data_IF_227193013859
#
_entry.id   IF_227193013859
#
_cell.length_a   1.000
_cell.length_b   1.000
_cell.length_c   1.000
_cell.angle_alpha   90.00
_cell.angle_beta   90.00
_cell.angle_gamma   90.00
#
_symmetry.space_group_name_H-M   'P 1'
#
loop_
_entity.id
_entity.type
_entity.pdbx_description
1 polymer ?
#
# COMPACT_ATOMS: atom_id res chain seq x y z
N UNK A 1 -9.36 -5.54 -4.38
CA UNK A 1 -10.66 -5.24 -5.32
C UNK A 1 -10.95 -3.68 -5.02
N UNK A 2 -11.36 -2.83 -5.70
CA UNK A 2 -11.62 -1.37 -5.90
C UNK A 2 -13.37 -1.29 -5.00
N UNK A 3 -13.47 -0.90 -4.95
CA UNK A 3 -14.80 -0.24 -4.15
C UNK A 3 -15.16 0.97 -4.33
N UNK A 4 -16.90 1.02 -4.63
CA UNK A 4 -17.52 2.13 -4.78
C UNK A 4 -16.58 3.43 -4.66
N UNK A 5 -15.97 3.50 -3.09
CA UNK A 5 -15.23 4.70 -2.81
C UNK A 5 -14.12 5.00 -3.89
N UNK A 6 -13.49 4.27 -4.32
CA UNK A 6 -12.60 4.21 -5.05
C UNK A 6 -12.95 4.81 -6.23
N UNK A 7 -13.79 4.21 -6.85
CA UNK A 7 -14.45 4.38 -7.96
C UNK A 7 -15.06 6.00 -7.90
N UNK A 8 -15.83 6.51 -7.06
CA UNK A 8 -16.16 8.17 -6.62
C UNK A 8 -14.84 8.82 -7.16
N UNK A 9 -13.68 8.69 -6.02
CA UNK A 9 -12.36 9.45 -6.21
C UNK A 9 -11.62 9.29 -7.53
N UNK A 10 -11.75 8.38 -8.18
CA UNK A 10 -11.20 8.26 -9.44
C UNK A 10 -11.77 8.96 -10.51
N UNK A 11 -13.30 9.00 -10.69
CA UNK A 11 -14.36 9.75 -11.46
C UNK A 11 -13.90 11.34 -11.07
N UNK A 12 -14.29 11.35 -9.69
CA UNK A 12 -14.07 13.18 -9.50
C UNK A 12 -12.49 13.61 -9.92
N UNK A 13 -11.62 12.81 -9.99
CA UNK A 13 -10.24 13.08 -9.95
C UNK A 13 -9.91 13.15 -11.90
N UNK A 14 -10.67 12.15 -12.25
CA UNK A 14 -10.46 12.08 -14.26
C UNK A 14 -11.13 13.71 -14.26
N UNK A 15 -12.35 13.59 -13.81
CA UNK A 15 -13.13 14.74 -14.64
C UNK A 15 -12.35 16.06 -14.40
N UNK A 16 -11.66 16.09 -13.01
CA UNK A 16 -10.87 17.25 -12.17
C UNK A 16 -9.81 17.64 -13.49
N UNK A 17 -9.16 16.40 -13.84
CA UNK A 17 -7.83 16.09 -14.48
C UNK A 17 -8.50 17.20 -16.37
N UNK A 18 -9.82 16.43 -16.85
CA UNK A 18 -10.22 16.92 -17.70
C UNK A 18 -10.29 18.41 -18.24
N UNK A 19 -10.79 18.71 -16.81
CA UNK A 19 -11.59 19.99 -16.97
C UNK A 19 -10.44 20.88 -16.60
N UNK A 20 -8.83 20.86 -16.08
CA UNK A 20 -7.97 21.67 -16.26
C UNK A 20 -7.32 21.95 -17.25
N UNK A 21 -7.10 20.59 -17.99
CA UNK A 21 -6.34 20.29 -19.13
C UNK A 21 -7.42 20.98 -20.48
N UNK A 22 -8.59 20.91 -20.50
CA UNK A 22 -9.27 22.01 -20.98
C UNK A 22 -9.24 23.50 -20.87
N UNK A 23 -9.51 23.87 -19.64
CA UNK A 23 -8.96 25.49 -19.66
C UNK A 23 -7.34 25.37 -19.53
N UNK A 24 -6.15 24.41 -20.35
CA UNK A 24 -5.01 25.24 -20.63
C UNK A 24 -3.75 24.63 -19.81
N UNK A 25 -4.34 24.46 -18.62
CA UNK A 25 -3.17 23.51 -18.28
C UNK A 25 -2.45 22.21 -18.36
N UNK A 26 -1.35 22.53 -17.56
CA UNK A 26 -0.62 21.25 -18.01
C UNK A 26 -0.73 20.32 -17.00
N UNK A 27 -1.60 19.25 -17.29
CA UNK A 27 -1.60 18.47 -15.98
C UNK A 27 -1.67 17.04 -16.30
N UNK A 28 -0.37 16.76 -15.13
CA UNK A 28 -0.47 15.18 -14.98
C UNK A 28 -1.54 14.23 -14.00
N UNK A 29 -1.74 13.39 -14.05
CA UNK A 29 -2.68 12.07 -13.49
C UNK A 29 -1.97 10.93 -12.73
N UNK A 30 -1.63 10.90 -11.11
CA UNK A 30 -0.58 10.27 -11.11
C UNK A 30 -2.08 9.07 -9.95
N UNK A 31 -1.48 8.06 -10.01
CA UNK A 31 -1.96 6.56 -9.21
C UNK A 31 -1.20 6.89 -8.10
N UNK A 32 -0.90 6.53 -6.89
CA UNK A 32 0.06 6.06 -6.06
C UNK A 32 -0.12 4.67 -5.85
N UNK A 33 0.57 4.04 -5.85
CA UNK A 33 0.56 2.36 -5.55
C UNK A 33 1.35 2.21 -4.14
N UNK A 34 0.51 1.68 -3.44
CA UNK A 34 0.90 1.29 -2.20
C UNK A 34 1.29 -0.67 -1.90
N UNK A 35 2.56 0.01 -2.66
CA UNK A 35 3.25 -1.45 -2.69
C UNK A 35 4.54 -2.00 -1.49
N UNK A 36 4.71 -0.96 -0.62
CA UNK A 36 5.47 -1.19 0.49
C UNK A 36 4.59 -1.34 1.82
N UNK A 37 5.11 -2.32 2.55
CA UNK A 37 4.80 -2.22 4.30
C UNK A 37 3.77 -3.84 3.97
N UNK A 38 3.56 -3.91 5.56
CA UNK A 38 2.46 -5.03 5.84
C UNK A 38 2.19 -5.29 4.60
N UNK A 39 1.23 -4.55 4.17
CA UNK A 39 -0.25 -5.37 3.25
C UNK A 39 0.05 -5.86 2.25
N UNK A 40 1.08 -5.85 1.73
CA UNK A 40 1.47 -6.41 0.40
C UNK A 40 2.40 -7.85 0.67
N UNK A 41 3.13 -7.90 2.18
CA UNK A 41 3.23 -9.33 2.94
C UNK A 41 2.41 -10.23 3.06
N UNK A 42 1.03 -9.33 3.99
CA UNK A 42 -0.24 -10.11 4.22
C UNK A 42 -0.46 -10.86 2.81
N UNK A 43 -0.57 -10.46 1.64
CA UNK A 43 -1.34 -10.54 0.18
C UNK A 43 -0.68 -11.82 0.11
N UNK A 44 0.85 -11.53 -0.12
CA UNK A 44 1.87 -12.66 -0.58
C UNK A 44 1.82 -14.11 0.61
N UNK A 45 1.68 -13.81 1.73
CA UNK A 45 1.11 -15.25 2.19
C UNK A 45 -0.31 -15.89 2.02
N UNK A 46 -1.15 -14.91 2.29
CA UNK A 46 -2.47 -15.24 1.82
C UNK A 46 -2.13 -15.97 0.46
N UNK A 47 -1.84 -15.62 -0.67
CA UNK A 47 -1.59 -16.63 -1.56
C UNK A 47 -0.52 -17.61 -1.78
N UNK A 48 0.31 -17.97 -0.65
CA UNK A 48 0.70 -19.33 -0.47
C UNK A 48 -0.12 -19.68 0.60
N UNK A 49 -0.56 -19.71 1.46
CA UNK A 49 -1.75 -20.18 2.09
C UNK A 49 -2.61 -20.96 0.96
N UNK A 50 -3.62 -20.37 -0.12
CA UNK A 50 -4.47 -20.74 -1.30
C UNK A 50 -3.62 -21.30 -2.01
N UNK A 51 -2.43 -21.27 -2.49
CA UNK A 51 -1.87 -22.57 -2.93
C UNK A 51 -1.48 -23.65 -2.53
N UNK A 52 -1.43 -23.72 -1.51
CA UNK A 52 -1.25 -24.59 -0.53
C UNK A 52 -2.63 -25.73 -0.20
N UNK A 53 -3.38 -24.83 -0.44
CA UNK A 53 -5.44 -25.21 -0.09
C UNK A 53 -5.61 -26.13 -1.95
N UNK A 54 -4.76 -25.48 -2.73
CA UNK A 54 -4.63 -26.05 -4.25
C UNK A 54 -4.45 -27.59 -4.21
N UNK A 55 -3.37 -27.66 -3.38
CA UNK A 55 -2.55 -28.89 -3.71
C UNK A 55 -3.42 -29.84 -2.27
N UNK A 56 -4.34 -29.36 -1.65
CA UNK A 56 -5.49 -30.28 -0.70
C UNK A 56 -5.05 -30.04 0.40
N UNK A 57 -4.29 -29.13 1.28
CA UNK A 57 -4.29 -28.82 2.63
C UNK A 57 -5.64 -27.87 3.10
N UNK A 58 -6.01 -28.80 4.17
CA UNK A 58 -7.27 -28.14 5.10
C UNK A 58 -6.87 -26.97 4.93
N UNK A 59 -7.49 -25.47 5.07
CA UNK A 59 -7.34 -24.55 5.52
C UNK A 59 -8.34 -23.78 7.13
N UNK A 60 -7.67 -23.27 8.18
CA UNK A 60 -8.74 -23.15 8.95
C UNK A 60 -8.92 -21.37 9.42
N UNK A 61 -9.91 -20.55 8.74
CA UNK A 61 -9.71 -19.35 9.21
C UNK A 61 -10.22 -18.96 10.53
N UNK A 62 -9.30 -18.66 11.40
CA UNK A 62 -9.27 -17.96 12.76
C UNK A 62 -10.70 -16.75 12.70
N UNK A 63 -11.81 -17.36 13.89
CA UNK A 63 -12.63 -15.90 14.30
C UNK A 63 -11.74 -14.36 14.61
N UNK A 64 -12.72 -13.75 14.34
CA UNK A 64 -12.56 -12.55 14.81
C UNK A 64 -11.97 -12.04 16.47
N UNK A 65 -11.04 -11.44 16.87
CA UNK A 65 -11.29 -11.41 18.32
C UNK A 65 -12.37 -10.74 18.65
N UNK A 66 -12.12 -11.13 20.25
CA UNK A 66 -13.03 -10.33 21.03
C UNK A 66 -12.88 -8.77 21.17
N UNK A 67 -13.68 -8.45 21.75
CA UNK A 67 -13.56 -7.08 21.92
C UNK A 67 -12.53 -6.53 23.31
N UNK A 68 -11.94 -7.51 23.85
CA UNK A 68 -10.65 -7.56 25.30
C UNK A 68 -9.67 -7.95 24.29
N UNK A 69 -9.94 -7.75 22.63
CA UNK A 69 -8.48 -8.61 21.99
C UNK A 69 -8.10 -10.15 22.18
N UNK A 70 -8.50 -10.73 23.10
CA UNK A 70 -8.38 -12.50 23.45
C UNK A 70 -9.12 -13.36 21.89
N UNK A 71 -8.27 -14.31 21.72
CA UNK A 71 -9.03 -15.00 20.27
C UNK A 71 -10.02 -15.94 20.82
N UNK A 72 -11.01 -15.89 20.30
CA UNK A 72 -12.01 -17.17 20.47
C UNK A 72 -11.22 -18.58 20.47
N UNK A 73 -11.85 -19.06 21.24
CA UNK A 73 -11.63 -21.06 21.22
C UNK A 73 -11.69 -21.22 19.72
N UNK A 74 -11.35 -22.08 18.90
CA UNK A 74 -11.94 -22.80 17.82
C UNK A 74 -10.99 -24.28 17.59
N UNK A 75 -12.20 -24.98 16.45
CA UNK A 75 -11.48 -26.14 16.52
C UNK A 75 -10.18 -25.94 15.36
N UNK A 76 -9.26 -27.06 15.77
CA UNK A 76 -7.69 -27.18 14.51
C UNK A 76 -7.71 -28.40 14.37
N UNK A 77 -8.62 -29.02 12.96
CA UNK A 77 -7.97 -30.33 12.44
C UNK A 77 -6.92 -30.43 12.24
N UNK A 78 -6.39 -31.81 12.64
CA UNK A 78 -4.59 -32.74 12.87
C UNK A 78 -4.64 -32.33 11.45
N UNK A 79 -2.91 -31.84 11.28
CA UNK A 79 -2.61 -31.43 9.61
C UNK A 79 -3.58 -30.31 9.04
N UNK A 80 -4.32 -29.37 9.94
CA UNK A 80 -4.87 -27.90 9.58
C UNK A 80 -3.70 -27.24 9.56
N UNK A 81 -3.92 -26.09 8.40
CA UNK A 81 -3.30 -24.39 8.56
C UNK A 81 -4.14 -24.17 8.72
N UNK A 82 -3.41 -22.82 9.65
CA UNK A 82 -4.35 -22.01 10.34
C UNK A 82 -4.57 -20.41 9.23
N UNK A 83 -5.09 -20.03 8.37
CA UNK A 83 -5.10 -19.17 8.02
C UNK A 83 -4.35 -17.67 9.08
N UNK A 84 -3.83 -16.68 8.08
CA UNK A 84 -3.28 -16.02 9.05
C UNK A 84 -4.76 -14.89 9.23
N UNK A 85 -4.04 -14.44 10.60
CA UNK A 85 -5.37 -13.41 10.86
C UNK A 85 -5.47 -12.07 10.02
N UNK A 86 -4.61 -11.63 9.71
CA UNK A 86 -4.53 -10.77 8.82
C UNK A 86 -4.79 -10.83 7.23
N UNK A 87 -4.66 -11.87 6.81
CA UNK A 87 -5.07 -12.38 5.53
C UNK A 87 -6.10 -11.82 4.81
N UNK A 88 -6.08 -12.20 3.76
CA UNK A 88 -6.81 -11.40 2.86
C UNK A 88 -7.42 -12.65 2.14
N UNK A 89 -9.15 -13.25 2.90
CA UNK A 89 -9.63 -14.06 2.27
C UNK A 89 -10.38 -14.06 1.28
N UNK A 90 -10.66 -13.46 0.33
CA UNK A 90 -11.43 -12.85 -0.90
C UNK A 90 -11.23 -14.17 -1.97
N UNK A 91 -12.43 -14.32 -2.72
CA UNK A 91 -12.00 -15.24 -3.57
C UNK A 91 -10.93 -15.04 -4.79
N UNK A 92 -10.51 -13.25 -4.75
CA UNK A 92 -9.72 -12.70 -5.77
C UNK A 92 -8.48 -13.28 -5.44
N UNK A 93 -8.24 -13.79 -4.20
CA UNK A 93 -6.42 -14.45 -3.71
C UNK A 93 -6.41 -15.69 -3.73
N UNK A 94 -8.03 -16.44 -3.93
CA UNK A 94 -7.64 -17.96 -5.00
C UNK A 94 -7.36 -17.79 -6.27
N UNK A 95 -7.93 -17.12 -7.26
CA UNK A 95 -7.53 -16.91 -8.51
C UNK A 95 -6.04 -16.64 -8.84
N UNK A 96 -5.69 -15.39 -7.92
CA UNK A 96 -4.18 -15.17 -7.96
C UNK A 96 -3.57 -16.60 -7.54
N UNK A 97 -3.52 -17.24 -6.59
CA UNK A 97 -3.09 -18.67 -6.53
C UNK A 97 -2.94 -18.88 -7.57
N UNK A 98 -4.24 -19.63 -8.11
CA UNK A 98 -4.36 -20.49 -9.14
C UNK A 98 -3.56 -19.79 -10.39
N UNK A 99 -4.26 -18.84 -11.01
CA UNK A 99 -3.03 -17.82 -11.84
C UNK A 99 -1.42 -17.97 -11.86
N UNK A 100 -1.32 -17.83 -11.05
CA UNK A 100 0.61 -18.04 -10.45
C UNK A 100 0.39 -19.57 -10.64
N UNK A 101 0.28 -20.42 -9.96
CA UNK A 101 0.71 -22.15 -9.81
C UNK A 101 0.58 -22.63 -11.22
N UNK A 102 -0.56 -22.08 -12.32
CA UNK A 102 -0.73 -22.69 -13.56
C UNK A 102 0.23 -21.99 -14.44
N UNK A 103 1.08 -20.92 -14.26
CA UNK A 103 1.72 -20.13 -15.26
C UNK A 103 3.50 -20.58 -14.80
N UNK A 104 3.75 -20.86 -13.36
CA UNK A 104 5.07 -20.96 -12.55
C UNK A 104 5.21 -22.65 -13.00
N UNK A 105 4.14 -23.30 -12.41
CA UNK A 105 4.33 -24.91 -12.70
C UNK A 105 4.09 -25.21 -11.27
N UNK A 106 3.31 -25.67 -10.76
CA UNK A 106 3.61 -26.44 -9.55
C UNK A 106 4.58 -27.53 -8.85
N UNK A 107 5.27 -28.11 -10.05
CA UNK A 107 6.88 -28.57 -9.72
C UNK A 107 7.83 -27.67 -9.15
N UNK A 108 7.64 -26.22 -9.98
CA UNK A 108 8.80 -25.42 -9.73
C UNK A 108 8.29 -24.89 -8.31
N UNK A 109 6.91 -24.67 -8.46
CA UNK A 109 6.59 -24.07 -7.09
C UNK A 109 7.12 -24.75 -5.52
N UNK A 110 6.86 -26.16 -5.51
CA UNK A 110 6.85 -27.00 -4.87
C UNK A 110 8.62 -27.45 -4.49
N UNK A 111 9.30 -27.14 -5.29
CA UNK A 111 10.57 -27.04 -5.04
C UNK A 111 11.57 -26.08 -4.55
N UNK A 112 10.77 -24.87 -4.43
CA UNK A 112 11.26 -23.64 -3.31
C UNK A 112 11.03 -23.67 -2.39
N UNK A 113 11.80 -23.57 -1.50
CA UNK A 113 11.47 -23.52 -0.21
C UNK A 113 10.50 -22.39 0.05
N UNK A 114 9.62 -22.12 1.27
CA UNK A 114 8.67 -21.22 1.92
C UNK A 114 9.13 -19.47 1.33
N UNK A 115 10.37 -19.62 1.80
CA UNK A 115 10.40 -18.05 2.09
C UNK A 115 10.61 -17.52 0.30
N UNK A 116 11.41 -18.02 -0.33
CA UNK A 116 11.57 -17.80 -1.93
C UNK A 116 9.85 -17.84 -2.71
N UNK A 117 8.85 -18.70 -2.26
CA UNK A 117 7.41 -18.83 -2.61
C UNK A 117 7.40 -17.94 -2.57
N UNK A 118 6.98 -17.35 -1.38
CA UNK A 118 6.28 -16.26 -0.66
C UNK A 118 6.86 -14.95 -1.27
N UNK A 119 8.36 -14.56 -1.53
CA UNK A 119 8.87 -13.65 -2.30
C UNK A 119 8.65 -13.71 -3.41
N UNK A 120 8.30 -14.71 -4.45
CA UNK A 120 7.59 -15.13 -5.70
C UNK A 120 6.08 -14.86 -5.78
N UNK A 121 5.45 -15.07 -4.63
CA UNK A 121 4.02 -14.72 -4.91
C UNK A 121 3.65 -13.24 -4.28
N UNK A 122 4.91 -12.36 -3.52
CA UNK A 122 4.93 -11.48 -3.23
C UNK A 122 4.89 -10.22 -4.38
N UNK A 123 5.83 -10.39 -5.60
CA UNK A 123 5.89 -9.97 -7.06
C UNK A 123 4.90 -10.31 -8.05
N UNK A 124 4.72 -11.27 -8.06
CA UNK A 124 4.05 -11.68 -9.17
C UNK A 124 2.72 -11.65 -8.86
N UNK A 125 1.86 -11.63 -7.22
CA UNK A 125 0.48 -11.29 -7.06
C UNK A 125 0.74 -10.02 -6.25
N UNK A 126 1.44 -9.10 -6.57
CA UNK A 126 1.30 -7.27 -6.91
C UNK A 126 0.79 -7.37 -8.50
N UNK A 127 1.91 -7.62 -9.60
CA UNK A 127 2.11 -7.19 -10.61
C UNK A 127 0.88 -7.54 -11.39
N UNK A 128 0.26 -8.92 -10.99
CA UNK A 128 -1.40 -9.13 -11.85
C UNK A 128 -2.43 -8.43 -10.97
N UNK A 129 -2.62 -7.99 -9.59
CA UNK A 129 -3.27 -7.42 -8.93
C UNK A 129 -3.79 -5.67 -9.36
N UNK A 130 -2.09 -5.04 -9.92
CA UNK A 130 -2.23 -4.07 -10.13
C UNK A 130 -2.58 -3.86 -12.11
N UNK A 131 -2.21 -5.30 -12.35
CA UNK A 131 -2.86 -5.23 -13.90
C UNK A 131 -4.21 -5.27 -14.15
N UNK A 132 -4.68 -5.97 -13.31
CA UNK A 132 -6.59 -5.94 -13.10
C UNK A 132 -6.76 -4.88 -12.64
N UNK A 133 -6.32 -3.77 -11.76
CA UNK A 133 -6.44 -2.36 -11.14
C UNK A 133 -6.92 -1.49 -12.72
N UNK A 134 -5.62 -1.40 -13.14
CA UNK A 134 -5.54 -0.73 -14.81
C UNK A 134 -6.72 -1.10 -15.44
N UNK A 135 -6.70 -1.97 -15.86
CA UNK A 135 -7.74 -2.63 -16.52
C UNK A 135 -9.41 -2.57 -16.08
N UNK A 136 -9.63 -2.48 -15.13
CA UNK A 136 -11.43 -2.13 -14.32
C UNK A 136 -10.94 -0.68 -14.39
N UNK A 137 -9.79 0.38 -13.88
CA UNK A 137 -10.22 1.80 -14.08
C UNK A 137 -9.94 2.34 -15.86
N UNK A 138 -9.17 1.55 -16.65
CA UNK A 138 -9.33 1.78 -18.13
C UNK A 138 -10.86 1.59 -18.50
N UNK A 139 -11.36 0.22 -18.35
CA UNK A 139 -12.87 0.11 -18.47
C UNK A 139 -13.88 0.92 -17.87
N UNK A 140 -13.72 1.68 -16.50
CA UNK A 140 -14.30 2.88 -16.03
C UNK A 140 -13.84 4.20 -17.17
N UNK A 141 -13.07 4.17 -17.97
CA UNK A 141 -12.83 5.68 -18.69
C UNK A 141 -11.93 6.23 -17.78
N UNK A 142 -10.92 5.51 -16.79
CA UNK A 142 -10.27 6.37 -15.73
C UNK A 142 -8.50 5.59 -16.00
N UNK A 143 -8.01 6.68 -16.55
CA UNK A 143 -6.67 6.58 -16.71
C UNK A 143 -5.56 7.41 -16.53
N UNK A 144 -4.01 6.91 -15.84
CA UNK A 144 -3.56 7.90 -15.44
C UNK A 144 -1.91 8.17 -16.14
N UNK A 145 -1.59 9.24 -16.17
CA UNK A 145 -0.06 9.30 -16.96
C UNK A 145 1.00 9.07 -16.34
N UNK A 146 0.91 8.64 -14.94
CA UNK A 146 2.26 7.76 -14.16
C UNK A 146 1.38 7.10 -13.18
N UNK A 147 2.23 5.47 -12.80
CA UNK A 147 1.84 4.67 -11.71
C UNK A 147 2.91 4.57 -11.06
N UNK A 148 2.85 5.71 -9.58
CA UNK A 148 3.91 5.60 -9.05
C UNK A 148 4.05 4.63 -7.56
N UNK A 149 5.37 3.83 -7.50
CA UNK A 149 5.48 2.87 -6.53
C UNK A 149 5.98 3.40 -5.14
N UNK A 150 5.07 3.16 -4.56
CA UNK A 150 5.66 3.59 -2.82
C UNK A 150 7.36 3.20 -2.56
N UNK A 151 7.32 2.06 -3.15
CA UNK A 151 9.07 1.63 -3.22
C UNK A 151 9.71 2.24 -3.49
N UNK A 152 9.72 3.49 -4.45
CA UNK A 152 10.94 3.83 -5.18
C UNK A 152 11.26 5.07 -4.16
N UNK A 153 10.43 5.53 -3.80
CA UNK A 153 10.93 5.99 -2.19
C UNK A 153 11.89 5.81 -1.16
N UNK A 154 11.78 4.64 -0.80
CA UNK A 154 12.28 3.55 -0.15
C UNK A 154 13.85 3.53 -0.53
N UNK A 155 13.76 2.61 -1.96
CA UNK A 155 14.82 2.01 -2.64
C UNK A 155 16.06 3.46 -2.79
N UNK A 156 15.18 4.77 -3.18
CA UNK A 156 16.28 6.14 -3.76
C UNK A 156 16.51 6.76 -2.58
N UNK A 157 16.47 6.07 -1.03
CA UNK A 157 16.48 6.64 0.27
C UNK A 157 16.10 8.50 0.64
N UNK A 158 14.81 8.44 -0.51
CA UNK A 158 14.54 10.04 -0.43
C UNK A 158 13.62 10.24 0.92
N UNK A 159 13.30 9.32 1.34
CA UNK A 159 13.11 9.67 2.96
C UNK A 159 13.87 9.92 4.02
N UNK A 160 15.23 9.55 3.71
CA UNK A 160 16.23 9.93 4.55
C UNK A 160 16.78 11.55 3.86
N UNK A 161 16.83 11.63 2.55
CA UNK A 161 17.21 13.05 1.84
C UNK A 161 16.17 13.82 2.38
N UNK A 162 14.92 13.60 2.79
CA UNK A 162 13.64 14.16 2.52
C UNK A 162 14.00 15.06 4.28
N UNK A 163 14.09 13.83 5.24
CA UNK A 163 14.15 14.34 6.69
C UNK A 163 15.36 14.93 6.95
N UNK A 164 16.64 14.64 6.00
CA UNK A 164 17.42 15.45 6.16
C UNK A 164 17.62 17.21 5.65
N UNK A 165 16.93 17.02 4.73
CA UNK A 165 15.93 18.67 4.35
C UNK A 165 15.42 19.35 5.25
N UNK A 166 14.61 18.75 6.03
CA UNK A 166 13.55 19.41 7.08
C UNK A 166 14.91 19.62 7.95
N UNK A 167 15.56 18.94 8.63
CA UNK A 167 16.19 19.21 9.71
C UNK A 167 17.40 20.34 9.37
N UNK A 168 17.83 20.54 7.81
CA UNK A 168 18.96 21.87 7.73
C UNK A 168 17.79 22.95 7.70
N UNK A 169 16.70 22.94 7.44
CA UNK A 169 15.48 24.19 7.43
C UNK A 169 15.28 24.56 8.64
N UNK A 170 15.69 23.38 9.89
CA UNK A 170 15.31 23.52 11.13
C UNK A 170 13.54 23.54 11.52
N UNK A 171 13.26 22.71 10.63
CA UNK A 171 11.38 22.45 10.61
C UNK A 171 11.28 21.07 11.19
N UNK A 172 12.31 20.61 11.99
CA UNK A 172 12.20 19.04 12.85
C UNK A 172 13.16 19.45 14.31
N UNK A 173 12.43 18.50 15.05
CA UNK A 173 13.28 18.42 16.34
C UNK A 173 13.42 17.05 17.08
N UNK A 174 14.32 17.02 17.84
CA UNK A 174 14.64 15.55 18.70
C UNK A 174 13.50 15.71 20.47
N UNK A 175 13.23 14.67 20.32
CA UNK A 175 12.22 14.39 21.60
C UNK A 175 11.43 13.10 21.63
N UNK A 176 12.02 12.81 23.03
CA UNK A 176 11.84 11.19 23.39
C UNK A 176 12.33 10.35 22.66
N UNK A 177 13.69 10.67 22.20
CA UNK A 177 14.56 9.42 21.01
C UNK A 177 13.84 9.75 19.44
N UNK A 178 12.74 10.26 19.45
CA UNK A 178 12.12 10.35 18.57
C UNK A 178 12.20 11.83 17.49
N UNK A 179 12.32 11.87 15.93
CA UNK A 179 12.26 13.48 15.22
C UNK A 179 10.98 13.29 14.79
N UNK A 180 11.08 14.82 15.50
CA UNK A 180 9.27 15.20 15.00
C UNK A 180 9.36 16.51 14.15
N UNK A 181 8.05 16.59 13.40
CA UNK A 181 8.06 17.52 12.83
C UNK A 181 7.38 18.76 13.31
N UNK A 182 7.30 20.01 13.18
CA UNK A 182 7.29 20.99 13.80
C UNK A 182 5.33 21.46 12.71
N UNK A 183 4.36 20.58 12.66
CA UNK A 183 3.56 20.61 11.91
C UNK A 183 2.36 21.51 12.10
N UNK A 184 2.70 22.03 13.40
CA UNK A 184 1.90 23.13 14.36
C UNK A 184 2.11 24.19 13.64
N UNK A 185 3.21 24.69 13.07
CA UNK A 185 3.72 25.84 12.06
C UNK A 185 3.09 25.95 10.86
N UNK A 186 2.32 25.18 10.14
CA UNK A 186 1.50 24.86 9.36
C UNK A 186 -0.04 24.62 9.35
N UNK A 187 -0.67 24.53 10.75
CA UNK A 187 -1.49 24.85 11.13
C UNK A 187 -2.18 23.16 11.30
N UNK A 188 -1.69 22.27 11.43
CA UNK A 188 -1.83 20.91 12.15
C UNK A 188 -2.06 21.17 13.93
N UNK A 189 -3.16 20.82 14.62
CA UNK A 189 -3.04 20.71 15.90
C UNK A 189 -2.16 20.33 16.96
N UNK A 190 -0.61 19.46 16.32
CA UNK A 190 0.00 18.71 17.28
C UNK A 190 1.03 18.48 16.35
N UNK A 191 2.49 18.87 16.59
CA UNK A 191 3.89 17.88 15.82
C UNK A 191 3.77 16.75 15.80
N UNK A 192 4.01 16.14 14.77
CA UNK A 192 4.33 14.55 14.48
C UNK A 192 5.83 13.95 13.96
N UNK A 193 5.41 12.90 14.81
CA UNK A 193 6.34 12.29 14.62
C UNK A 193 6.84 11.53 13.31
N UNK A 194 8.17 11.84 12.83
CA UNK A 194 8.46 11.52 11.42
C UNK A 194 9.98 10.06 11.07
N UNK A 195 9.99 10.22 12.25
CA UNK A 195 11.58 8.90 12.45
C UNK A 195 10.82 8.61 13.89
N UNK A 196 10.73 7.29 14.27
CA UNK A 196 10.37 6.85 15.84
C UNK A 196 11.28 6.61 16.30
N UNK A 197 11.78 6.87 17.69
CA UNK A 197 12.71 6.20 18.68
C UNK A 197 13.82 5.16 18.49
N UNK A 198 12.91 4.29 17.35
CA UNK A 198 13.84 2.64 16.98
C UNK A 198 14.05 3.26 15.60
N UNK A 199 14.36 4.63 15.08
CA UNK A 199 15.07 4.55 14.01
C UNK A 199 14.18 4.47 12.39
N UNK A 200 12.56 3.82 12.79
CA UNK A 200 12.03 3.64 11.66
C UNK A 200 10.78 5.14 10.89
N UNK A 201 11.18 5.38 9.58
CA UNK A 201 10.32 6.19 9.47
C UNK A 201 8.72 6.04 9.34
N UNK A 202 7.86 6.94 9.66
CA UNK A 202 6.80 7.05 9.72
C UNK A 202 5.86 7.28 7.94
N UNK A 203 4.62 7.01 8.05
CA UNK A 203 3.78 7.25 7.01
C UNK A 203 4.01 8.68 6.15
N UNK A 204 3.84 9.75 7.58
CA UNK A 204 4.33 11.10 7.14
C UNK A 204 5.20 11.30 6.53
N UNK A 205 6.61 10.69 7.21
CA UNK A 205 7.95 10.81 6.14
C UNK A 205 7.65 10.15 5.09
N UNK A 206 7.55 9.06 4.74
CA UNK A 206 6.85 8.86 3.20
C UNK A 206 6.15 9.52 2.23
N UNK A 207 5.52 10.21 3.08
CA UNK A 207 4.49 10.87 2.19
C UNK A 207 4.91 12.49 2.17
N UNK A 208 6.08 13.08 2.62
CA UNK A 208 6.77 14.33 2.56
C UNK A 208 8.12 13.80 1.64
N UNK A 209 8.14 12.65 2.02
CA UNK A 209 9.45 12.16 0.70
C UNK A 209 8.42 12.66 -0.75
N UNK A 210 7.45 11.55 -0.75
CA UNK A 210 6.39 11.51 -1.93
C UNK A 210 6.42 13.30 -2.74
N UNK A 211 6.09 14.03 -1.43
CA UNK A 211 5.45 15.38 -2.11
C UNK A 211 6.32 16.08 -2.48
N UNK A 212 7.98 15.73 -2.32
CA UNK A 212 9.10 16.65 -2.57
C UNK A 212 9.75 15.88 -3.75
N UNK A 213 9.44 14.30 -4.11
CA UNK A 213 9.65 13.94 -5.32
C UNK A 213 8.65 14.51 -6.44
N UNK A 214 7.85 14.77 -6.43
CA UNK A 214 6.68 15.50 -6.97
C UNK A 214 7.07 16.93 -7.50
N UNK A 215 7.57 17.43 -6.83
CA UNK A 215 7.71 19.03 -6.59
C UNK A 215 9.45 18.88 -7.09
N UNK A 216 10.52 18.22 -6.71
CA UNK A 216 11.41 17.75 -7.72
C UNK A 216 11.51 17.24 -9.44
N UNK A 217 10.38 17.09 -9.79
CA UNK A 217 9.69 16.69 -11.36
C UNK A 217 8.91 18.07 -11.98
N UNK A 218 9.09 19.06 -10.90
CA UNK A 218 8.60 20.15 -11.56
C UNK A 218 7.26 20.94 -11.59
N UNK A 219 6.48 19.56 -10.66
CA UNK A 219 4.96 19.98 -10.27
C UNK A 219 5.17 21.25 -8.42
N UNK A 220 4.90 22.44 -8.96
CA UNK A 220 4.59 23.63 -8.50
C UNK A 220 3.18 23.22 -7.59
N UNK A 221 2.15 22.92 -8.01
CA UNK A 221 0.66 22.56 -7.92
C UNK A 221 0.69 21.48 -7.38
N UNK A 222 -0.26 20.62 -6.35
CA UNK A 222 -0.11 19.68 -6.09
C UNK A 222 -1.59 19.31 -5.56
N UNK A 223 -2.95 18.11 -5.87
CA UNK A 223 -4.28 17.90 -5.85
C UNK A 223 -4.29 16.73 -5.49
N UNK A 224 -4.42 16.62 -4.22
CA UNK A 224 -4.27 15.09 -3.65
C UNK A 224 -6.17 14.81 -3.44
N UNK A 225 -6.22 13.44 -4.22
CA UNK A 225 -7.84 13.03 -4.22
C UNK A 225 -8.29 12.30 -2.99
N UNK A 226 -8.28 12.36 -2.24
CA UNK A 226 -8.77 11.66 -0.67
C UNK A 226 -10.47 10.83 -0.35
N UNK A 227 -10.29 9.90 0.03
CA UNK A 227 -11.64 9.25 0.43
C UNK A 227 -12.03 10.38 2.17
N UNK A 228 -12.93 10.72 2.62
CA UNK A 228 -13.25 10.97 3.66
C UNK A 228 -12.82 11.12 4.81
N UNK A 229 -12.13 9.55 4.79
CA UNK A 229 -11.48 8.72 6.57
C UNK A 229 -10.06 9.25 5.81
N UNK A 230 -9.62 9.92 5.12
CA UNK A 230 -8.73 10.52 5.30
C UNK A 230 -8.49 12.19 5.96
N UNK A 231 -9.66 12.57 5.86
CA UNK A 231 -10.40 14.26 6.84
C UNK A 231 -9.04 14.40 7.37
N UNK A 232 -8.58 13.46 8.56
CA UNK A 232 -7.74 13.91 9.61
C UNK A 232 -6.20 14.21 9.04
N UNK A 233 -5.29 14.24 7.79
CA UNK A 233 -4.57 14.31 7.12
C UNK A 233 -4.26 15.33 6.74
N UNK A 234 -5.59 16.07 6.37
CA UNK A 234 -5.74 17.50 5.27
C UNK A 234 -4.45 18.54 6.18
N UNK A 235 -4.66 18.96 7.32
CA UNK A 235 -3.77 19.52 8.04
C UNK A 235 -2.15 19.19 8.19
N UNK A 236 -2.00 17.78 8.07
CA UNK A 236 -0.65 17.54 8.05
C UNK A 236 0.13 18.21 6.65
#
# INVERSE_FOLDING_TARGET
>A
PLHVGHGRGAAYGSALVNLLRAAGYNVQSEYYINDAGNQIDNMAISIEYRFQELQGAILVFPPKRNEDGSMPKFDIPEGALVFPENGYRGPDIIETAKAIAEREGFDKLNAMNEADRVALFKEEGLKEKLARLEETLSNFRVTFDNWFSERTVHEADEIHHSVEALKALGKVYEKDGALWLKSTDYGDDKDRVVIRDNGVPTYLAADIAYHRNKYDRGFKEMIDIWGADHHGYVCR
#
